data_IF_790787706755
#
_entry.id   IF_790787706755
#
_cell.length_a   1.000
_cell.length_b   1.000
_cell.length_c   1.000
_cell.angle_alpha   90.00
_cell.angle_beta   90.00
_cell.angle_gamma   90.00
#
_symmetry.space_group_name_H-M   'P 1'
#
loop_
_entity.id
_entity.type
_entity.pdbx_description
1 polymer ?
#
# COMPACT_ATOMS: atom_id res chain seq x y z
N UNK A 1 -55.47 -30.54 41.27
CA UNK A 1 -56.36 -30.30 39.76
C UNK A 1 -55.55 -29.60 39.03
N UNK A 2 -55.17 -30.21 38.42
CA UNK A 2 -55.36 -30.64 37.25
C UNK A 2 -56.18 -29.44 35.78
N UNK A 3 -55.33 -29.32 34.64
CA UNK A 3 -55.89 -28.45 33.85
C UNK A 3 -56.66 -29.22 32.84
N UNK A 4 -56.61 -29.08 31.15
CA UNK A 4 -56.09 -27.79 30.39
C UNK A 4 -57.11 -27.38 29.40
N UNK A 5 -57.15 -26.29 28.67
CA UNK A 5 -57.54 -25.95 27.33
C UNK A 5 -56.31 -25.06 26.84
N UNK A 6 -55.91 -25.61 25.69
CA UNK A 6 -55.87 -25.63 23.94
C UNK A 6 -55.40 -24.04 24.12
N UNK A 7 -53.96 -24.07 23.25
CA UNK A 7 -53.60 -23.65 21.79
C UNK A 7 -54.29 -22.48 21.31
N UNK A 8 -53.52 -21.66 21.21
CA UNK A 8 -53.01 -20.54 19.24
C UNK A 8 -51.63 -20.76 19.01
N UNK A 9 -51.36 -21.39 18.30
CA UNK A 9 -50.36 -21.11 17.30
C UNK A 9 -50.58 -19.69 16.61
N UNK A 10 -49.50 -18.52 16.91
CA UNK A 10 -49.88 -17.93 15.57
C UNK A 10 -48.57 -17.89 15.07
N UNK A 11 -48.72 -18.50 13.23
CA UNK A 11 -47.67 -18.97 12.18
C UNK A 11 -46.64 -17.25 12.21
N UNK A 12 -45.82 -17.68 12.30
CA UNK A 12 -45.04 -16.78 11.92
C UNK A 12 -44.55 -16.43 10.25
N UNK A 13 -44.66 -14.75 9.82
CA UNK A 13 -44.68 -14.36 8.49
C UNK A 13 -43.35 -15.26 7.84
N UNK A 14 -43.50 -16.37 7.04
CA UNK A 14 -42.53 -17.14 5.89
C UNK A 14 -41.94 -15.63 5.19
N UNK A 15 -40.78 -16.17 5.13
CA UNK A 15 -39.94 -16.12 3.79
C UNK A 15 -40.19 -14.89 3.49
N UNK A 16 -39.29 -13.91 3.31
CA UNK A 16 -38.81 -13.17 2.02
C UNK A 16 -37.24 -13.09 1.74
N UNK A 17 -37.17 -14.36 1.31
CA UNK A 17 -35.96 -14.52 0.15
C UNK A 17 -36.46 -13.55 -0.92
N UNK A 18 -36.10 -11.96 -0.60
CA UNK A 18 -36.12 -11.10 -1.77
C UNK A 18 -34.59 -11.32 -2.33
N UNK A 19 -34.97 -11.49 -3.86
CA UNK A 19 -33.60 -11.31 -4.13
C UNK A 19 -33.25 -10.00 -4.62
N UNK A 20 -32.38 -10.02 -3.91
CA UNK A 20 -31.48 -8.52 -3.80
C UNK A 20 -31.34 -7.70 -4.87
N UNK A 21 -31.85 -6.87 -5.22
CA UNK A 21 -32.37 -5.97 -6.60
C UNK A 21 -30.51 -5.64 -7.17
N UNK A 22 -30.27 -5.80 -8.33
CA UNK A 22 -29.09 -5.96 -8.93
C UNK A 22 -28.54 -4.52 -8.50
N UNK A 23 -28.83 -3.34 -7.93
CA UNK A 23 -28.69 -2.30 -7.86
C UNK A 23 -27.74 -2.32 -6.51
N UNK A 24 -29.10 -3.12 -5.54
CA UNK A 24 -27.97 -3.42 -4.08
C UNK A 24 -26.77 -4.21 -3.93
N UNK A 25 -26.84 -5.07 -5.17
CA UNK A 25 -25.79 -5.77 -5.03
C UNK A 25 -24.83 -4.96 -5.75
N UNK A 26 -24.75 -4.29 -6.10
CA UNK A 26 -23.48 -3.11 -6.57
C UNK A 26 -23.27 -2.38 -6.20
N UNK A 27 -24.61 -1.72 -4.81
CA UNK A 27 -24.01 -0.77 -4.25
C UNK A 27 -23.41 -1.32 -3.12
N UNK A 28 -23.52 -3.01 -2.22
CA UNK A 28 -22.80 -3.78 -1.61
C UNK A 28 -21.49 -4.35 -2.17
N UNK A 29 -21.20 -4.00 -3.10
CA UNK A 29 -20.04 -4.73 -3.98
C UNK A 29 -19.17 -3.67 -4.12
N UNK A 30 -19.74 -2.34 -4.02
CA UNK A 30 -18.96 -0.75 -4.64
C UNK A 30 -19.30 -0.48 -3.42
N UNK A 31 -19.78 -1.17 -2.18
CA UNK A 31 -19.66 -0.54 -0.82
C UNK A 31 -17.93 0.23 -0.09
N UNK A 32 -18.37 1.19 -0.16
CA UNK A 32 -17.41 2.36 0.54
C UNK A 32 -17.27 1.85 1.98
N UNK A 33 -16.04 0.96 2.64
CA UNK A 33 -16.29 1.03 3.95
C UNK A 33 -16.58 2.46 4.61
N UNK A 34 -17.55 2.61 5.18
CA UNK A 34 -18.25 3.36 5.99
C UNK A 34 -16.83 2.98 7.25
N UNK A 35 -16.90 4.91 7.54
CA UNK A 35 -15.59 5.24 8.91
C UNK A 35 -16.10 4.61 10.23
N UNK A 36 -15.86 4.02 11.12
CA UNK A 36 -16.59 4.07 12.37
C UNK A 36 -15.44 3.82 12.85
N UNK A 37 -14.60 5.07 13.61
CA UNK A 37 -13.51 5.26 14.74
C UNK A 37 -13.40 4.87 15.23
N UNK A 38 -14.23 3.93 16.61
CA UNK A 38 -14.57 3.62 17.32
C UNK A 38 -14.20 2.02 17.54
N UNK A 39 -13.73 1.50 15.93
CA UNK A 39 -13.32 0.30 15.74
C UNK A 39 -11.72 0.12 16.27
N UNK A 40 -11.31 1.15 16.40
CA UNK A 40 -10.37 1.75 16.95
C UNK A 40 -10.21 1.86 18.46
N UNK A 41 -9.45 0.99 19.56
CA UNK A 41 -9.78 1.58 20.75
C UNK A 41 -8.60 1.53 21.90
N UNK A 42 -8.57 1.05 22.95
CA UNK A 42 -6.81 1.12 24.26
C UNK A 42 -7.13 -0.40 24.44
N UNK A 43 -6.08 -1.09 23.64
CA UNK A 43 -5.80 -2.25 24.33
C UNK A 43 -5.12 -3.00 25.28
N UNK A 44 -5.12 -1.60 26.17
CA UNK A 44 -3.88 -1.52 27.50
C UNK A 44 -3.01 -1.95 27.63
N UNK A 45 -2.11 -2.14 28.36
CA UNK A 45 -0.60 -3.06 28.14
C UNK A 45 -0.60 -4.28 28.31
N UNK A 46 1.09 -4.67 28.06
CA UNK A 46 1.35 -6.09 28.08
C UNK A 46 2.04 -6.05 29.45
N UNK A 47 1.83 -7.65 30.42
CA UNK A 47 2.53 -7.39 31.49
C UNK A 47 3.80 -7.56 31.48
N UNK A 48 4.32 -6.13 32.23
CA UNK A 48 6.05 -5.62 32.09
C UNK A 48 6.52 -5.80 33.28
N UNK A 49 7.96 -6.35 33.73
CA UNK A 49 8.82 -6.56 34.55
C UNK A 49 8.26 -7.16 36.17
N UNK A 50 6.94 -7.99 36.33
CA UNK A 50 6.41 -8.15 37.30
C UNK A 50 5.05 -7.09 37.78
N UNK A 51 4.39 -6.61 36.77
CA UNK A 51 3.72 -5.43 37.26
C UNK A 51 2.50 -6.15 35.85
N UNK A 52 1.48 -6.40 36.44
CA UNK A 52 0.29 -6.74 35.52
C UNK A 52 -0.30 -5.29 34.55
N UNK A 53 -0.31 -6.17 33.54
CA UNK A 53 -1.10 -5.27 32.05
C UNK A 53 -2.18 -4.53 32.77
N UNK A 54 -2.69 -3.88 31.87
CA UNK A 54 -3.65 -3.05 31.96
C UNK A 54 -4.90 -3.94 30.70
N UNK A 55 -5.83 -3.92 30.98
CA UNK A 55 -6.82 -4.46 30.36
C UNK A 55 -7.33 -3.90 29.16
N UNK A 56 -7.77 -3.95 27.89
CA UNK A 56 -8.24 -3.52 27.02
C UNK A 56 -9.72 -2.98 27.37
N UNK A 57 -9.87 -1.39 27.08
CA UNK A 57 -10.65 -0.38 27.36
C UNK A 57 -11.80 0.20 26.18
N UNK A 58 -12.83 -0.72 25.60
CA UNK A 58 -13.56 -0.12 24.77
C UNK A 58 -13.97 0.86 24.39
N UNK A 59 -14.25 1.82 26.00
CA UNK A 59 -14.78 3.03 26.22
C UNK A 59 -13.52 4.35 25.73
N UNK A 60 -12.17 3.91 25.47
CA UNK A 60 -11.12 4.84 25.98
C UNK A 60 -10.79 4.86 23.62
N UNK A 61 -10.27 6.26 23.81
CA UNK A 61 -9.72 6.03 22.40
C UNK A 61 -8.48 5.66 22.13
N UNK A 62 -8.16 5.33 21.26
CA UNK A 62 -6.51 4.41 20.99
C UNK A 62 -5.47 5.60 21.75
N UNK A 63 -4.66 4.86 22.54
CA UNK A 63 -3.68 4.95 21.98
C UNK A 63 -2.41 4.92 21.88
N UNK A 64 -1.28 5.60 21.33
CA UNK A 64 -0.34 5.15 20.67
C UNK A 64 0.96 5.58 21.16
N UNK A 65 1.62 5.06 22.05
CA UNK A 65 3.03 4.95 22.93
C UNK A 65 4.00 3.86 22.17
N UNK A 66 5.55 5.03 22.06
CA UNK A 66 6.14 4.48 20.97
C UNK A 66 7.69 4.93 21.37
N UNK A 67 8.13 3.37 22.08
CA UNK A 67 9.88 3.40 22.50
C UNK A 67 10.52 3.41 20.99
N UNK A 68 11.49 4.84 20.85
CA UNK A 68 12.40 4.27 19.54
C UNK A 68 13.53 3.67 20.28
N UNK A 69 13.86 2.63 19.88
CA UNK A 69 15.74 1.76 19.76
C UNK A 69 15.93 2.39 18.35
N UNK A 70 17.57 2.53 18.31
CA UNK A 70 18.36 2.18 17.14
C UNK A 70 19.77 1.49 17.41
N UNK A 71 19.23 0.32 16.74
CA UNK A 71 19.86 -0.54 16.73
C UNK A 71 20.46 -0.69 15.01
N UNK A 72 21.82 -0.99 15.45
CA UNK A 72 22.96 -0.91 14.08
C UNK A 72 22.57 0.23 12.83
N UNK A 73 21.79 1.49 13.39
CA UNK A 73 22.02 2.79 12.85
C UNK A 73 20.16 2.03 11.80
N UNK A 74 19.95 1.54 12.69
CA UNK A 74 18.14 1.18 12.10
C UNK A 74 17.21 1.35 13.01
N UNK A 75 16.34 2.91 12.55
CA UNK A 75 15.61 3.38 13.24
C UNK A 75 14.43 2.13 13.87
N UNK A 76 14.03 1.45 14.82
CA UNK A 76 13.04 0.76 15.29
C UNK A 76 11.91 1.10 16.34
N UNK A 77 10.74 1.02 16.59
CA UNK A 77 10.12 1.48 17.86
C UNK A 77 9.65 0.03 18.15
N UNK A 78 9.05 0.12 19.36
CA UNK A 78 8.64 -0.43 20.34
C UNK A 78 7.03 -0.33 20.72
N UNK A 79 6.34 -1.10 20.35
CA UNK A 79 4.49 -0.01 21.01
C UNK A 79 4.42 -0.37 22.36
N UNK A 80 4.54 0.09 22.92
CA UNK A 80 4.18 0.52 24.93
C UNK A 80 3.08 0.00 25.20
N UNK A 81 2.34 0.55 24.16
CA UNK A 81 0.15 0.42 24.68
C UNK A 81 -0.28 -0.45 23.51
N UNK A 82 -1.10 -1.54 23.82
CA UNK A 82 -1.49 -2.37 22.41
C UNK A 82 -2.42 -1.57 21.94
N UNK A 83 -2.61 -2.03 20.50
CA UNK A 83 -3.80 -1.00 20.30
C UNK A 83 -5.09 -2.17 19.74
N UNK A 84 -6.15 -2.31 20.08
CA UNK A 84 -7.33 -2.97 19.87
C UNK A 84 -8.21 -2.62 18.92
N UNK A 85 -8.42 -3.63 17.46
CA UNK A 85 -8.83 -3.51 16.37
C UNK A 85 -9.97 -4.52 16.44
N UNK A 86 -11.29 -3.66 16.22
CA UNK A 86 -12.83 -4.74 15.43
C UNK A 86 -12.46 -4.72 14.62
N UNK A 87 -12.21 -5.71 13.43
CA UNK A 87 -12.02 -6.15 11.92
C UNK A 87 -13.51 -6.82 11.85
N UNK A 88 -14.12 -6.37 10.67
CA UNK A 88 -15.49 -6.67 10.23
C UNK A 88 -16.07 -7.91 10.10
N UNK A 89 -14.75 -9.20 10.51
CA UNK A 89 -14.82 -10.32 9.54
C UNK A 89 -13.76 -10.95 10.85
N UNK A 90 -12.89 -10.63 11.71
CA UNK A 90 -11.98 -11.37 12.35
C UNK A 90 -12.29 -11.37 13.78
N UNK A 91 -13.34 -10.13 14.27
CA UNK A 91 -13.73 -9.85 15.22
C UNK A 91 -12.39 -8.76 15.92
N UNK A 92 -12.48 -9.32 17.08
CA UNK A 92 -11.18 -8.31 18.06
C UNK A 92 -9.61 -9.01 17.51
N UNK A 93 -8.99 -7.95 17.04
CA UNK A 93 -7.66 -8.11 16.78
C UNK A 93 -6.66 -7.05 17.97
N UNK A 94 -5.63 -7.40 19.21
CA UNK A 94 -5.21 -6.68 19.59
C UNK A 94 -4.01 -7.07 19.35
N UNK A 95 -2.73 -6.00 19.30
CA UNK A 95 -1.24 -6.29 18.58
C UNK A 95 -0.56 -4.87 19.83
N UNK A 96 0.63 -5.70 20.06
CA UNK A 96 1.33 -6.57 19.51
C UNK A 96 0.64 -7.26 20.35
N UNK A 97 0.83 -8.83 20.83
CA UNK A 97 0.85 -9.68 21.62
C UNK A 97 1.72 -9.85 22.80
N UNK A 98 3.02 -9.39 21.97
CA UNK A 98 4.22 -9.41 23.09
C UNK A 98 4.95 -8.67 23.00
N UNK A 99 5.64 -8.10 24.02
CA UNK A 99 6.71 -7.16 24.39
C UNK A 99 7.74 -6.79 23.58
N UNK A 100 8.38 -8.20 22.77
CA UNK A 100 9.01 -8.00 21.80
C UNK A 100 8.72 -7.67 20.31
N UNK A 101 7.85 -7.26 20.34
CA UNK A 101 7.37 -6.56 19.11
C UNK A 101 8.08 -5.40 18.67
N UNK A 102 8.71 -5.18 17.19
CA UNK A 102 9.58 -4.09 16.69
C UNK A 102 8.58 -3.73 15.09
N UNK A 103 8.80 -2.79 14.91
CA UNK A 103 8.11 -1.51 13.96
C UNK A 103 8.48 -0.25 13.54
N UNK A 104 8.90 -0.41 12.28
CA UNK A 104 9.52 0.55 11.42
C UNK A 104 8.55 1.78 11.48
N UNK A 105 7.64 1.98 11.59
CA UNK A 105 6.13 2.41 11.49
C UNK A 105 5.70 2.39 10.23
N UNK A 106 6.36 2.44 8.92
CA UNK A 106 5.80 1.88 7.52
C UNK A 106 7.05 1.69 6.78
N UNK A 107 7.68 0.47 6.13
CA UNK A 107 8.26 0.56 5.27
C UNK A 107 8.00 0.60 3.98
N UNK A 108 8.04 2.12 3.99
CA UNK A 108 7.67 2.73 2.64
C UNK A 108 8.96 3.28 1.98
N UNK A 109 9.37 2.57 0.80
CA UNK A 109 10.42 3.50 0.47
C UNK A 109 10.88 5.01 0.15
N UNK A 110 11.84 5.82 0.61
CA UNK A 110 12.23 6.98 0.85
C UNK A 110 11.59 7.72 -0.77
N UNK A 111 11.31 7.27 -1.91
CA UNK A 111 10.73 7.79 -3.25
C UNK A 111 9.24 7.80 -2.97
N UNK A 112 8.71 7.21 -2.64
CA UNK A 112 7.31 6.99 -2.04
C UNK A 112 6.74 7.79 -0.85
N UNK A 113 7.59 8.45 -0.05
CA UNK A 113 7.14 8.93 1.06
C UNK A 113 6.45 10.46 1.00
N UNK A 114 6.74 11.14 -0.43
CA UNK A 114 5.98 12.12 -0.65
C UNK A 114 4.19 11.77 -0.99
N UNK A 115 4.17 10.81 -1.00
CA UNK A 115 2.10 10.01 -1.10
C UNK A 115 2.11 9.72 -0.12
N UNK A 116 2.67 8.97 0.66
CA UNK A 116 2.84 8.35 2.20
C UNK A 116 3.20 8.74 2.86
N UNK A 117 2.81 9.51 3.76
CA UNK A 117 4.06 10.02 4.83
C UNK A 117 4.14 8.80 5.79
N UNK A 118 5.12 8.81 6.69
CA UNK A 118 5.53 7.71 7.87
C UNK A 118 4.44 7.82 8.97
N UNK A 119 3.54 9.07 9.43
CA UNK A 119 3.27 9.21 9.81
C UNK A 119 1.62 10.17 9.82
N UNK A 120 0.71 9.96 10.91
CA UNK A 120 -0.76 10.71 10.40
C UNK A 120 -1.65 9.51 10.67
N UNK A 121 -3.16 10.14 9.82
CA UNK A 121 -4.35 9.00 10.07
C UNK A 121 -4.21 7.68 10.08
N UNK A 122 -3.14 7.28 9.16
CA UNK A 122 -3.08 5.95 8.85
C UNK A 122 -2.46 5.22 10.14
N UNK A 123 -1.54 5.80 10.84
CA UNK A 123 -0.78 5.24 11.83
C UNK A 123 -1.60 3.83 12.60
N UNK A 124 -2.37 4.27 13.22
CA UNK A 124 -3.32 3.10 13.68
C UNK A 124 -2.81 1.42 12.95
N UNK A 125 -3.53 1.74 11.89
CA UNK A 125 -4.04 1.29 10.38
C UNK A 125 -2.12 0.59 10.29
N UNK A 126 -1.37 1.28 9.78
CA UNK A 126 0.14 0.50 9.83
C UNK A 126 0.62 -0.23 10.89
N UNK A 127 0.55 0.12 11.93
CA UNK A 127 0.83 -0.64 13.69
C UNK A 127 0.53 -1.69 13.24
N UNK A 128 -1.02 -1.66 12.98
CA UNK A 128 -1.76 -3.25 13.02
C UNK A 128 -0.95 -3.92 11.50
N UNK A 129 -1.13 -3.73 10.86
CA UNK A 129 -0.13 -4.19 9.56
C UNK A 129 0.91 -4.84 9.63
N UNK A 130 1.73 -3.89 9.70
CA UNK A 130 3.35 -4.26 10.76
C UNK A 130 3.33 -5.25 11.78
N UNK A 131 1.90 -5.60 13.22
CA UNK A 131 1.88 -6.31 13.44
C UNK A 131 1.45 -7.91 13.38
N UNK A 132 0.19 -7.58 12.35
CA UNK A 132 -0.33 -8.64 11.19
C UNK A 132 0.80 -9.55 10.74
N UNK A 133 1.83 -8.99 9.97
CA UNK A 133 2.37 -9.27 9.17
C UNK A 133 3.72 -10.01 10.05
N UNK A 134 4.39 -11.36 9.36
CA UNK A 134 5.38 -11.74 10.08
C UNK A 134 6.58 -10.84 9.39
N UNK A 135 7.82 -10.20 9.94
CA UNK A 135 9.09 -10.33 9.22
C UNK A 135 10.08 -11.29 8.68
N UNK A 136 10.89 -10.72 8.47
CA UNK A 136 11.44 -11.77 7.78
C UNK A 136 12.38 -12.99 8.96
N UNK A 137 12.78 -11.78 10.37
CA UNK A 137 13.11 -12.91 11.58
C UNK A 137 12.22 -13.11 12.81
N UNK A 138 11.13 -12.32 12.87
CA UNK A 138 9.76 -11.86 13.63
C UNK A 138 8.47 -12.66 13.43
N UNK A 139 7.81 -13.40 14.29
CA UNK A 139 6.42 -13.98 14.00
C UNK A 139 5.42 -12.91 13.78
N UNK A 140 4.40 -13.11 13.62
CA UNK A 140 2.91 -11.59 14.03
C UNK A 140 3.12 -11.70 15.23
N UNK A 141 2.98 -10.83 15.74
CA UNK A 141 2.17 -10.34 16.86
C UNK A 141 1.25 -9.76 17.21
N UNK A 142 0.23 -10.75 17.44
CA UNK A 142 -1.03 -10.13 17.39
C UNK A 142 -2.27 -11.27 18.44
N UNK A 143 -3.23 -10.89 18.78
CA UNK A 143 -4.21 -11.59 19.39
C UNK A 143 -5.30 -11.76 18.92
N UNK A 144 -5.82 -12.75 17.92
CA UNK A 144 -7.27 -12.64 18.10
C UNK A 144 -8.22 -13.39 19.21
N UNK A 145 -9.44 -12.17 19.46
CA UNK A 145 -10.59 -13.23 20.74
C UNK A 145 -10.77 -14.32 20.19
N UNK A 146 -11.11 -14.74 18.79
CA UNK A 146 -11.58 -16.10 18.31
C UNK A 146 -10.66 -17.02 17.81
N UNK A 147 -9.77 -16.62 18.06
CA UNK A 147 -8.58 -17.61 17.57
C UNK A 147 -7.84 -17.42 15.83
N UNK A 148 -8.57 -17.00 15.17
CA UNK A 148 -8.14 -16.12 13.94
C UNK A 148 -6.86 -16.34 13.67
N UNK A 149 -6.23 -16.96 12.78
CA UNK A 149 -4.57 -17.01 12.00
C UNK A 149 -5.13 -15.88 10.84
N UNK A 150 -4.51 -15.31 10.52
CA UNK A 150 -4.55 -13.99 9.10
C UNK A 150 -3.20 -14.16 8.70
N UNK A 151 -3.94 -14.69 7.25
CA UNK A 151 -2.61 -14.25 6.05
C UNK A 151 -2.55 -13.37 5.64
N UNK A 152 -1.24 -12.96 4.97
CA UNK A 152 -1.20 -12.06 4.64
C UNK A 152 -2.07 -10.88 3.59
N UNK A 153 -2.51 -11.80 3.14
CA UNK A 153 -3.82 -11.38 1.73
C UNK A 153 -5.02 -10.57 2.57
N UNK A 154 -5.00 -11.41 3.88
CA UNK A 154 -6.28 -10.70 5.05
C UNK A 154 -6.14 -9.91 5.06
N UNK A 155 -4.15 -9.82 6.14
CA UNK A 155 -3.68 -8.64 6.57
C UNK A 155 -4.14 -7.58 6.01
N UNK A 156 -3.73 -7.37 4.31
CA UNK A 156 -3.60 -6.64 3.19
C UNK A 156 -4.97 -5.80 3.09
N UNK A 157 -6.36 -6.53 3.30
CA UNK A 157 -7.36 -6.47 3.67
C UNK A 157 -7.62 -5.59 4.73
N UNK A 158 -7.10 -5.95 5.86
CA UNK A 158 -7.68 -5.48 7.36
C UNK A 158 -6.90 -4.07 7.25
N UNK A 159 -6.01 -4.10 6.98
CA UNK A 159 -4.74 -2.61 6.62
C UNK A 159 -5.56 -1.00 5.81
N UNK A 160 -6.31 -2.06 4.68
CA UNK A 160 -7.24 -1.01 4.17
C UNK A 160 -8.40 -1.08 4.60
N UNK A 161 -9.53 -1.54 5.36
CA UNK A 161 -10.57 -1.05 5.76
C UNK A 161 -10.08 -0.54 7.69
N UNK A 162 -8.91 -1.11 7.92
CA UNK A 162 -8.61 0.06 9.35
C UNK A 162 -8.70 1.20 8.45
N UNK A 163 -7.85 1.55 7.56
CA UNK A 163 -7.39 2.96 7.38
C UNK A 163 -8.73 3.81 6.61
N UNK A 164 -9.80 2.94 6.49
CA UNK A 164 -10.95 3.28 6.28
C UNK A 164 -11.52 4.04 7.77
N UNK A 165 -10.89 3.13 8.78
CA UNK A 165 -11.77 3.69 10.11
C UNK A 165 -11.15 4.85 10.83
N UNK A 166 -9.60 5.11 10.37
CA UNK A 166 -8.82 6.05 10.72
C UNK A 166 -9.06 7.12 10.44
N UNK A 167 -9.65 7.36 9.47
CA UNK A 167 -10.47 8.64 8.28
C UNK A 167 -9.18 8.65 7.16
N UNK A 168 -8.54 8.31 6.54
CA UNK A 168 -7.89 8.18 5.30
C UNK A 168 -8.77 7.98 4.34
N UNK A 169 -8.39 8.95 3.81
CA UNK A 169 -9.48 9.04 2.10
C UNK A 169 -9.28 7.55 1.24
N UNK A 170 -9.96 8.08 0.40
CA UNK A 170 -11.08 6.66 -0.06
C UNK A 170 -9.48 6.29 -1.37
N UNK A 171 -8.72 7.53 -2.02
CA UNK A 171 -7.69 7.10 -3.03
C UNK A 171 -6.19 6.61 -2.43
N UNK A 172 -6.21 7.57 -1.06
CA UNK A 172 -5.00 7.26 -0.57
C UNK A 172 -4.98 5.69 0.33
N UNK A 173 -5.77 4.99 0.94
CA UNK A 173 -6.39 4.02 0.92
C UNK A 173 -6.01 2.92 -0.33
N UNK A 174 -6.80 2.90 -1.34
CA UNK A 174 -6.65 2.05 -2.05
C UNK A 174 -5.64 2.17 -2.58
N UNK A 175 -4.43 3.29 -3.10
CA UNK A 175 -2.95 3.40 -3.35
C UNK A 175 -1.77 2.24 -2.81
N UNK A 176 -2.49 2.62 -1.28
CA UNK A 176 -1.69 2.18 -0.28
C UNK A 176 -1.50 0.26 0.13
N UNK A 177 -2.81 -0.29 0.12
CA UNK A 177 -3.99 -1.09 -0.24
C UNK A 177 -1.98 -2.02 -1.36
N UNK A 178 -3.12 -1.44 -3.00
CA UNK A 178 -2.02 -1.72 -3.66
C UNK A 178 -0.60 -1.98 -3.59
N UNK A 179 0.12 -1.39 -2.81
CA UNK A 179 1.43 -1.41 -2.48
C UNK A 179 1.97 -3.08 -1.77
N UNK A 180 0.79 -2.67 -0.40
CA UNK A 180 1.46 -4.03 0.54
C UNK A 180 0.94 -4.96 -0.68
N UNK A 181 -0.52 -5.03 -1.39
CA UNK A 181 -0.25 -6.77 -1.81
C UNK A 181 0.40 -7.04 -3.26
N UNK A 182 1.10 -6.33 -3.88
CA UNK A 182 1.75 -5.62 -4.45
C UNK A 182 3.18 -6.53 -4.08
N UNK A 183 3.63 -6.14 -2.72
CA UNK A 183 4.53 -6.43 -2.11
C UNK A 183 4.14 -8.00 -1.50
N UNK A 184 2.97 -8.99 -1.04
CA UNK A 184 2.56 -9.52 -0.93
C UNK A 184 2.99 -10.87 -2.56
N UNK A 185 2.63 -10.36 -3.21
CA UNK A 185 2.54 -11.20 -4.46
C UNK A 185 4.45 -11.64 -4.63
N UNK A 186 5.47 -10.31 -4.28
CA UNK A 186 6.50 -10.75 -4.59
C UNK A 186 7.59 -11.50 -3.22
N UNK A 187 7.42 -11.11 -2.30
CA UNK A 187 7.39 -11.10 -0.76
C UNK A 187 7.29 -12.06 0.45
N UNK A 188 5.59 -12.07 0.00
CA UNK A 188 4.77 -12.51 0.87
C UNK A 188 5.00 -14.42 0.93
N UNK A 189 4.91 -14.57 2.60
CA UNK A 189 5.18 -15.95 2.85
C UNK A 189 4.19 -16.61 2.97
N UNK A 190 3.30 -16.18 3.95
CA UNK A 190 1.72 -16.86 4.42
C UNK A 190 0.57 -15.91 3.61
N UNK A 191 0.57 -16.99 2.53
CA UNK A 191 -0.37 -16.62 1.61
C UNK A 191 -1.14 -17.80 1.73
N UNK A 192 -2.80 -17.71 1.17
CA UNK A 192 -3.34 -18.41 1.38
C UNK A 192 -3.35 -19.64 -0.43
N UNK A 193 -2.50 -18.88 -1.27
CA UNK A 193 -2.56 -19.54 -2.70
C UNK A 193 -1.54 -20.69 -2.41
N UNK A 194 -2.11 -21.65 -3.71
CA UNK A 194 -1.23 -22.56 -4.09
C UNK A 194 -0.14 -21.62 -4.82
N UNK A 195 1.28 -22.60 -4.97
CA UNK A 195 2.17 -22.62 -5.32
C UNK A 195 2.15 -21.69 -7.13
N UNK A 196 1.09 -22.50 -7.71
CA UNK A 196 1.23 -22.26 -9.33
C UNK A 196 0.35 -20.96 -9.42
N UNK A 197 -0.44 -20.65 -8.17
CA UNK A 197 -1.24 -19.17 -8.42
C UNK A 197 -0.56 -18.04 -8.01
N UNK A 198 0.51 -18.49 -7.05
CA UNK A 198 1.55 -17.34 -6.50
C UNK A 198 2.37 -17.13 -7.70
N UNK A 199 2.86 -17.90 -8.75
CA UNK A 199 3.40 -17.95 -9.46
C UNK A 199 2.74 -17.22 -10.84
N UNK A 200 1.40 -17.30 -11.37
CA UNK A 200 0.61 -17.02 -11.76
C UNK A 200 0.63 -15.33 -12.02
N UNK A 201 0.36 -14.99 -10.38
CA UNK A 201 0.70 -13.52 -10.02
C UNK A 201 1.50 -12.54 -10.57
N UNK A 202 2.67 -13.76 -10.66
CA UNK A 202 4.21 -12.91 -10.78
C UNK A 202 4.24 -12.78 -11.82
N UNK A 203 4.11 -13.69 -12.63
CA UNK A 203 4.13 -13.35 -14.49
C UNK A 203 3.18 -12.31 -14.64
N UNK A 204 1.76 -12.50 -13.96
CA UNK A 204 0.94 -10.94 -14.79
C UNK A 204 1.64 -9.98 -14.31
N UNK A 205 2.40 -9.99 -13.23
CA UNK A 205 3.08 -8.39 -12.54
C UNK A 205 4.15 -7.99 -13.79
N UNK A 206 5.20 -9.31 -13.90
CA UNK A 206 5.97 -8.87 -14.51
C UNK A 206 5.87 -8.43 -15.72
N UNK A 207 4.72 -9.43 -16.81
CA UNK A 207 3.83 -8.74 -17.87
C UNK A 207 3.07 -7.34 -17.92
N UNK A 208 2.82 -7.00 -16.55
CA UNK A 208 2.46 -5.94 -16.59
C UNK A 208 3.61 -4.91 -16.58
N UNK A 209 4.52 -5.12 -15.97
CA UNK A 209 5.62 -3.93 -15.95
C UNK A 209 6.15 -3.64 -17.28
N UNK A 210 6.99 -4.90 -18.16
CA UNK A 210 7.55 -5.39 -18.88
C UNK A 210 6.84 -4.54 -20.17
N UNK A 211 5.54 -4.83 -20.46
CA UNK A 211 4.79 -4.09 -21.34
C UNK A 211 4.44 -2.63 -21.03
N UNK A 212 4.68 -1.99 -19.69
CA UNK A 212 4.32 -0.44 -19.78
C UNK A 212 5.66 -0.02 -20.25
N UNK A 213 6.80 -0.29 -19.11
CA UNK A 213 8.23 0.34 -19.61
C UNK A 213 8.94 0.35 -21.23
N UNK A 214 8.25 -0.92 -21.75
CA UNK A 214 8.54 -0.84 -23.23
C UNK A 214 7.69 0.10 -24.01
N UNK A 215 6.27 0.34 -23.71
CA UNK A 215 5.06 1.07 -24.57
C UNK A 215 5.65 2.43 -23.87
N UNK A 216 5.76 2.79 -22.94
CA UNK A 216 6.59 4.05 -21.92
C UNK A 216 7.65 4.31 -23.00
N UNK A 217 8.71 3.60 -22.88
CA UNK A 217 9.46 3.83 -23.71
C UNK A 217 9.58 4.09 -25.26
N UNK A 218 8.91 3.60 -26.21
CA UNK A 218 8.32 3.55 -27.91
C UNK A 218 7.59 5.21 -27.47
N UNK A 219 6.47 4.96 -26.49
CA UNK A 219 6.16 6.56 -26.88
C UNK A 219 7.12 7.59 -26.31
N UNK A 220 7.54 7.24 -25.48
CA UNK A 220 8.36 8.77 -25.76
C UNK A 220 9.22 9.01 -26.94
N UNK A 221 9.54 7.77 -27.36
CA UNK A 221 10.64 8.15 -28.66
C UNK A 221 9.68 8.89 -29.73
N UNK A 222 8.20 8.26 -29.91
CA UNK A 222 7.13 8.90 -30.92
C UNK A 222 7.52 10.07 -30.47
N UNK A 223 7.16 11.03 -29.26
CA UNK A 223 6.63 12.09 -28.51
C UNK A 223 7.54 12.82 -29.08
N UNK A 224 8.74 12.64 -28.88
CA UNK A 224 10.33 13.12 -29.70
C UNK A 224 10.89 13.27 -31.01
N UNK A 225 9.72 12.77 -31.57
CA UNK A 225 9.75 12.53 -33.50
C UNK A 225 11.46 11.87 -33.91
N UNK A 226 11.86 10.84 -32.63
CA UNK A 226 13.04 10.18 -33.03
C UNK A 226 12.65 8.59 -32.96
N UNK A 227 13.69 7.74 -33.54
CA UNK A 227 13.59 6.28 -34.19
C UNK A 227 14.48 5.78 -33.51
N UNK A 228 14.11 5.47 -31.73
CA UNK A 228 14.81 5.00 -30.84
C UNK A 228 15.17 3.54 -31.21
N UNK A 229 16.34 2.93 -30.50
CA UNK A 229 16.66 1.24 -31.13
C UNK A 229 15.90 0.55 -30.14
N UNK A 230 14.71 -0.28 -30.92
CA UNK A 230 13.83 -1.25 -30.74
C UNK A 230 12.67 -0.79 -30.14
N UNK A 231 11.98 0.72 -30.34
CA UNK A 231 11.24 1.78 -30.22
C UNK A 231 9.71 1.07 -31.44
N UNK A 232 9.00 1.21 -30.95
CA UNK A 232 7.97 0.32 -32.15
C UNK A 232 6.41 1.88 -32.17
N UNK A 233 6.03 2.00 -33.30
CA UNK A 233 5.45 2.88 -33.54
C UNK A 233 3.83 2.84 -33.04
N UNK A 234 3.48 3.66 -31.91
CA UNK A 234 2.40 3.24 -31.19
C UNK A 234 1.36 3.62 -31.90
N UNK A 235 0.05 3.09 -32.13
CA UNK A 235 -1.15 3.37 -33.09
C UNK A 235 -1.81 4.30 -32.49
N UNK A 236 -1.55 4.61 -31.53
CA UNK A 236 -2.60 5.92 -30.50
C UNK A 236 -1.85 7.13 -30.61
N UNK A 237 -0.34 7.64 -30.99
CA UNK A 237 0.50 8.51 -30.96
C UNK A 237 0.20 8.73 -32.48
N UNK A 238 1.43 8.24 -33.48
CA UNK A 238 1.70 7.66 -34.92
C UNK A 238 1.93 9.60 -34.95
N UNK A 239 1.97 10.09 -36.65
CA UNK A 239 1.84 11.53 -36.95
C UNK A 239 0.30 12.15 -36.97
N UNK A 240 0.48 13.06 -35.59
CA UNK A 240 -0.11 13.43 -35.27
C UNK A 240 0.13 15.06 -34.85
N UNK A 241 -0.74 15.96 -34.81
CA UNK A 241 -0.28 17.08 -33.64
C UNK A 241 0.24 17.05 -32.58
N UNK A 242 1.58 17.31 -31.85
CA UNK A 242 1.75 17.29 -30.31
C UNK A 242 0.57 16.32 -29.64
N UNK A 243 -0.29 17.89 -29.61
CA UNK A 243 -1.39 17.56 -28.35
C UNK A 243 -2.17 16.30 -28.52
N UNK A 244 -2.29 15.72 -29.85
CA UNK A 244 -3.21 14.65 -29.66
C UNK A 244 -2.34 13.56 -29.95
N UNK A 245 -1.34 13.09 -29.46
CA UNK A 245 -0.05 12.44 -29.15
C UNK A 245 -0.36 12.72 -27.68
N UNK A 246 0.04 13.48 -26.89
CA UNK A 246 0.09 13.78 -25.54
C UNK A 246 -1.27 12.99 -24.87
N UNK A 247 -2.27 13.11 -25.79
CA UNK A 247 -3.35 13.30 -25.00
C UNK A 247 -3.65 11.20 -25.37
N UNK A 248 -3.18 10.93 -26.89
CA UNK A 248 -3.09 9.31 -26.74
C UNK A 248 -2.07 8.84 -26.24
N UNK A 249 -0.88 9.30 -25.60
CA UNK A 249 0.11 8.62 -24.63
C UNK A 249 -0.62 8.83 -23.44
N UNK A 250 -1.38 9.77 -22.88
CA UNK A 250 -1.86 9.26 -21.46
C UNK A 250 -2.90 8.29 -21.90
N UNK A 251 -3.91 8.53 -23.11
CA UNK A 251 -5.31 7.63 -22.93
C UNK A 251 -4.45 5.88 -22.69
N UNK A 252 -3.18 6.26 -23.67
CA UNK A 252 -2.73 4.33 -23.72
C UNK A 252 -2.24 4.23 -21.94
N UNK A 253 -1.91 5.46 -21.16
CA UNK A 253 -1.23 4.89 -20.28
C UNK A 253 -2.06 4.43 -18.82
N UNK A 254 -3.63 4.82 -19.40
CA UNK A 254 -4.34 4.49 -18.40
C UNK A 254 -5.45 3.46 -19.18
N UNK A 255 -5.93 2.72 -20.16
CA UNK A 255 -5.84 1.93 -20.71
C UNK A 255 -5.65 0.56 -21.15
N UNK A 256 -3.97 0.49 -21.44
CA UNK A 256 -3.68 -0.59 -21.33
C UNK A 256 -3.01 -0.75 -20.28
N UNK A 257 -2.90 -0.71 -18.84
CA UNK A 257 -2.80 -1.07 -17.61
C UNK A 257 -4.18 -1.77 -17.46
N UNK A 258 -5.18 -0.95 -17.32
CA UNK A 258 -6.33 -2.10 -16.97
C UNK A 258 -7.47 -3.07 -17.83
N UNK A 259 -6.71 -3.17 -19.26
CA UNK A 259 -6.50 -4.35 -19.68
C UNK A 259 -5.73 -5.23 -19.10
N UNK A 260 -4.76 -5.00 -19.33
CA UNK A 260 -3.36 -5.87 -18.23
C UNK A 260 -4.19 -6.07 -16.83
N UNK A 261 -4.80 -5.01 -16.36
CA UNK A 261 -4.92 -6.00 -15.01
C UNK A 261 -6.01 -7.44 -14.85
N UNK A 262 -6.70 -7.39 -16.12
CA UNK A 262 -7.40 -8.56 -16.33
C UNK A 262 -6.23 -10.17 -16.13
N UNK A 263 -5.41 -9.86 -16.11
CA UNK A 263 -4.61 -11.28 -15.81
C UNK A 263 -4.34 -11.30 -14.72
N UNK A 264 -4.63 -10.47 -14.01
CA UNK A 264 -4.39 -10.38 -12.42
C UNK A 264 -5.40 -11.09 -11.61
N UNK A 265 -6.53 -11.51 -12.27
CA UNK A 265 -7.52 -12.59 -12.11
C UNK A 265 -8.27 -11.60 -10.70
N UNK A 266 -8.29 -12.59 -9.39
CA UNK A 266 -9.55 -11.46 -7.97
C UNK A 266 -8.17 -10.49 -7.71
N UNK A 267 -6.97 -10.31 -8.14
CA UNK A 267 -6.11 -8.97 -7.70
C UNK A 267 -6.18 -7.88 -8.82
N UNK A 268 -7.05 -7.85 -9.47
CA UNK A 268 -7.04 -6.91 -10.91
C UNK A 268 -7.63 -5.42 -10.31
N UNK A 269 -8.20 -5.23 -9.43
CA UNK A 269 -8.13 -3.81 -8.70
C UNK A 269 -6.63 -3.03 -8.27
N UNK A 270 -5.70 -3.95 -8.06
CA UNK A 270 -4.51 -3.58 -7.55
C UNK A 270 -3.59 -3.65 -8.78
N UNK A 271 -3.72 -4.94 -9.66
CA UNK A 271 -3.15 -4.49 -11.12
C UNK A 271 -3.88 -3.39 -11.69
N UNK A 272 -4.51 -2.75 -11.82
CA UNK A 272 -5.18 -1.60 -12.36
C UNK A 272 -4.79 -0.48 -11.68
N UNK A 273 -4.75 -0.38 -10.66
CA UNK A 273 -4.52 0.58 -9.91
C UNK A 273 -2.23 0.99 -9.97
N UNK A 274 -2.14 -0.11 -9.74
CA UNK A 274 -0.31 -0.29 -10.04
C UNK A 274 0.38 0.49 -11.50
N UNK A 275 -0.62 -1.12 -12.19
CA UNK A 275 0.03 -0.35 -13.48
C UNK A 275 -0.51 0.94 -14.64
N UNK A 276 -1.69 1.57 -13.59
CA UNK A 276 -1.98 2.84 -13.99
C UNK A 276 -1.03 3.99 -13.23
N UNK A 277 -0.70 3.97 -12.25
CA UNK A 277 0.11 4.95 -11.22
C UNK A 277 1.68 4.63 -12.00
N UNK A 278 1.99 3.40 -12.64
CA UNK A 278 3.48 3.51 -13.02
C UNK A 278 3.52 3.88 -14.48
N UNK A 279 2.08 3.44 -15.02
CA UNK A 279 2.56 4.13 -16.29
C UNK A 279 2.39 5.82 -16.33
N UNK A 280 1.66 6.34 -15.53
CA UNK A 280 1.33 8.14 -15.91
C UNK A 280 2.38 8.39 -14.78
N UNK A 281 3.05 7.86 -14.00
CA UNK A 281 4.07 8.09 -13.25
C UNK A 281 5.32 8.10 -13.95
N UNK A 282 6.07 7.12 -14.79
CA UNK A 282 6.75 6.59 -14.97
C UNK A 282 7.84 7.58 -15.17
N UNK A 283 7.95 8.35 -16.13
CA UNK A 283 9.03 9.48 -16.45
C UNK A 283 9.38 10.05 -14.73
N UNK A 284 8.45 10.46 -14.21
CA UNK A 284 8.53 11.85 -13.28
C UNK A 284 9.34 9.99 -11.93
N UNK A 285 9.04 9.33 -11.60
CA UNK A 285 9.72 8.10 -10.79
C UNK A 285 11.01 7.64 -11.59
N UNK A 286 11.28 7.90 -12.99
CA UNK A 286 12.87 7.84 -13.97
C UNK A 286 13.46 9.23 -13.27
N UNK A 287 12.87 10.56 -13.33
CA UNK A 287 13.53 11.75 -12.92
C UNK A 287 14.08 11.58 -11.65
N UNK A 288 12.82 10.95 -10.93
CA UNK A 288 13.38 11.35 -8.88
C UNK A 288 14.15 10.06 -8.94
N UNK A 289 14.10 8.83 -9.26
CA UNK A 289 15.41 7.94 -9.39
C UNK A 289 17.04 8.69 -9.87
N UNK A 290 16.97 8.87 -11.28
CA UNK A 290 18.18 9.64 -11.63
C UNK A 290 18.51 10.66 -10.63
N UNK A 291 17.42 11.57 -10.10
CA UNK A 291 18.23 12.81 -8.99
C UNK A 291 18.39 11.87 -7.44
N UNK A 292 17.80 11.18 -7.07
CA UNK A 292 17.86 10.59 -5.84
C UNK A 292 19.51 9.48 -5.76
N UNK A 293 19.42 8.56 -7.28
CA UNK A 293 20.67 7.90 -7.40
C UNK A 293 22.30 9.29 -7.86
N UNK A 294 22.43 10.20 -8.25
CA UNK A 294 22.99 10.91 -7.92
C UNK A 294 23.24 11.79 -6.92
N UNK A 295 21.99 12.48 -6.03
CA UNK A 295 22.43 12.94 -4.30
C UNK A 295 23.14 11.58 -3.48
N UNK A 296 22.83 10.33 -3.40
CA UNK A 296 23.13 9.13 -2.96
C UNK A 296 24.76 9.25 -3.51
N UNK A 297 25.30 9.14 -4.67
CA UNK A 297 26.65 9.05 -5.11
C UNK A 297 27.27 10.46 -4.86
N UNK A 298 26.73 11.51 -4.46
CA UNK A 298 27.40 12.80 -4.06
C UNK A 298 27.79 12.28 -2.58
N UNK A 299 26.88 12.34 -2.21
CA UNK A 299 27.55 12.19 -0.42
C UNK A 299 28.09 10.78 0.04
N UNK A 300 27.93 9.57 -1.01
CA UNK A 300 29.33 8.67 -0.97
C UNK A 300 30.49 9.23 -0.96
N UNK A 301 30.57 10.39 -2.20
CA UNK A 301 31.99 10.55 -2.69
C UNK A 301 32.09 11.56 -1.60
N UNK A 302 31.21 12.70 -1.09
CA UNK A 302 31.83 13.10 -0.15
C UNK A 302 32.44 12.70 1.84
N UNK A 303 31.32 11.48 1.65
CA UNK A 303 32.03 10.70 2.76
C UNK A 303 33.35 10.49 2.87
N UNK A 304 34.00 10.04 1.55
CA UNK A 304 35.10 9.47 0.86
C UNK A 304 36.49 10.29 1.05
N UNK A 305 36.07 11.72 0.45
CA UNK A 305 37.01 13.29 0.56
C UNK A 305 36.25 14.43 0.55
N UNK A 306 36.34 15.12 1.60
CA UNK A 306 35.77 16.31 1.33
C UNK A 306 36.38 17.18 -0.11
N UNK A 307 37.69 16.93 -0.10
CA UNK A 307 38.23 17.79 -1.48
C UNK A 307 37.55 17.41 -2.48
N UNK A 308 37.03 16.10 -3.13
CA UNK A 308 36.59 15.44 -4.02
C UNK A 308 34.90 16.26 -4.02
N UNK A 309 34.19 16.48 -2.78
CA UNK A 309 32.50 17.18 -2.58
C UNK A 309 33.31 18.52 -3.22
N UNK A 310 33.94 19.52 -2.73
CA UNK A 310 33.84 20.88 -2.70
C UNK A 310 34.72 20.96 -4.40
N UNK A 311 35.43 19.99 -5.09
CA UNK A 311 35.76 20.07 -6.46
C UNK A 311 34.58 19.95 -7.78
N UNK A 312 33.59 18.95 -7.28
CA UNK A 312 32.66 18.08 -7.88
C UNK A 312 32.04 19.68 -7.55
N UNK A 313 31.33 19.99 -6.44
CA UNK A 313 31.11 21.75 -6.52
C UNK A 313 31.21 22.44 -7.10
N UNK A 314 32.49 22.84 -7.06
CA UNK A 314 33.08 24.06 -8.29
C UNK A 314 32.72 23.78 -9.95
N UNK A 315 32.73 22.53 -10.06
CA UNK A 315 33.02 21.76 -11.50
C UNK A 315 31.47 22.58 -11.96
N UNK A 316 30.22 22.14 -10.98
CA UNK A 316 29.00 22.45 -11.29
C UNK A 316 28.75 23.62 -11.25
N UNK A 317 28.86 24.35 -10.55
CA UNK A 317 28.91 25.65 -10.50
C UNK A 317 29.52 26.21 -11.63
N UNK A 318 30.83 26.11 -12.03
CA UNK A 318 31.49 26.87 -13.65
C UNK A 318 30.32 26.06 -14.35
N UNK A 319 30.16 25.52 -14.62
CA UNK A 319 29.49 24.77 -16.17
C UNK A 319 28.26 25.36 -15.81
N UNK A 320 27.45 25.47 -14.75
CA UNK A 320 26.42 26.18 -14.95
C UNK A 320 26.19 27.64 -15.53
N UNK A 321 27.44 28.18 -14.94
CA UNK A 321 27.73 29.88 -15.20
C UNK A 321 27.96 29.92 -16.80
N UNK A 322 28.59 29.01 -16.75
CA UNK A 322 29.03 28.72 -18.45
C UNK A 322 27.75 28.83 -19.64
N UNK A 323 27.05 27.70 -19.22
CA UNK A 323 25.90 27.12 -19.79
C UNK A 323 24.77 28.91 -19.74
N UNK A 324 24.54 28.98 -18.46
CA UNK A 324 23.99 30.07 -18.68
C UNK A 324 24.51 31.46 -19.53
N UNK A 325 25.85 31.75 -19.23
CA UNK A 325 26.47 32.77 -20.32
C UNK A 325 26.50 32.65 -21.70
N UNK A 326 26.05 31.08 -22.18
CA UNK A 326 26.42 30.90 -23.54
C UNK A 326 24.71 30.55 -23.94
N UNK A 327 23.78 30.82 -22.81
CA UNK A 327 22.20 30.32 -23.58
C UNK A 327 22.02 31.96 -23.52
N UNK A 328 21.87 32.45 -22.50
CA UNK A 328 21.73 34.05 -22.62
C UNK A 328 22.31 35.16 -23.29
N UNK A 329 23.39 35.45 -24.17
CA UNK A 329 24.27 35.76 -24.19
C UNK A 329 23.93 35.54 -26.50
#
# INVERSE_FOLDING_TARGET
MVGPEYGRLVVGPAGHTGVMRARERVAAMAGQVVQEPRRFYDGGTLARDGVPGEPPDPGADPRIVLERHAEEGVETFELERRLAYRDRHLSELLVPADAGFRTDLTSVPALFTWLVPKTGAHLPAALLHDALVAGRADPASYVSTDGHEVDRFEADRIFRDAMADTGTGVVRRWIVWTAVTVATIFVGREVPWTPLKHWSYRVAAAVTIVTILYLGYSSTSDLFDRSWIGAVDVPWMGQRPWWTEVVGGLSGAIVLPLALSLLWGRLRMAGAIAGVLLAVLLHVTVGLAVIGTTYLALEWLARRSALLGWALAAVVVVGSLVTFAVVTL
#
